data_IF_092138193254
#
_entry.id   IF_092138193254
#
_cell.length_a   1.000
_cell.length_b   1.000
_cell.length_c   1.000
_cell.angle_alpha   90.00
_cell.angle_beta   90.00
_cell.angle_gamma   90.00
#
_symmetry.space_group_name_H-M   'P 1'
#
loop_
_entity.id
_entity.type
_entity.pdbx_description
1 polymer ?
#
# COMPACT_ATOMS: atom_id res chain seq x y z
N UNK A 1 -62.17 27.82 80.25
CA UNK A 1 -60.80 26.17 80.31
C UNK A 1 -59.42 27.22 79.81
N UNK A 2 -58.61 26.82 79.50
CA UNK A 2 -57.20 27.51 79.18
C UNK A 2 -56.74 26.57 79.30
N UNK A 3 -55.59 26.80 77.80
CA UNK A 3 -54.94 28.43 77.21
C UNK A 3 -54.96 27.39 75.44
N UNK A 4 -54.43 28.45 74.98
CA UNK A 4 -53.61 28.50 73.35
C UNK A 4 -51.82 27.69 74.00
N UNK A 5 -52.11 26.97 72.79
CA UNK A 5 -50.42 26.89 72.62
C UNK A 5 -50.45 26.68 71.48
N UNK A 6 -49.80 28.10 70.25
CA UNK A 6 -49.36 27.70 68.78
C UNK A 6 -47.46 27.07 68.78
N UNK A 7 -47.55 26.20 67.83
CA UNK A 7 -46.25 25.55 67.53
C UNK A 7 -45.86 26.24 66.37
N UNK A 8 -45.05 27.30 65.95
CA UNK A 8 -44.43 27.87 64.65
C UNK A 8 -43.28 26.47 64.26
N UNK A 9 -43.46 26.54 63.19
CA UNK A 9 -42.50 25.13 62.78
C UNK A 9 -41.01 26.12 61.64
N UNK A 10 -40.48 26.03 62.07
CA UNK A 10 -39.48 26.83 61.16
C UNK A 10 -38.55 26.95 59.72
N UNK A 11 -38.71 27.29 58.53
CA UNK A 11 -38.73 26.79 57.35
C UNK A 11 -36.88 27.24 57.17
N UNK A 12 -36.35 25.66 57.24
CA UNK A 12 -34.72 25.76 56.86
C UNK A 12 -34.64 25.94 55.43
N UNK A 13 -33.96 27.19 54.49
CA UNK A 13 -33.78 26.91 53.12
C UNK A 13 -32.29 26.56 53.29
N UNK A 14 -32.02 25.42 52.35
CA UNK A 14 -30.50 24.89 52.32
C UNK A 14 -30.28 25.41 50.78
N UNK A 15 -29.13 26.26 50.73
CA UNK A 15 -28.64 26.87 49.48
C UNK A 15 -27.49 26.18 48.78
N UNK A 16 -28.15 25.51 47.93
CA UNK A 16 -27.20 24.30 47.00
C UNK A 16 -26.45 25.10 45.87
N UNK A 17 -25.14 25.40 46.60
CA UNK A 17 -23.62 25.88 46.14
C UNK A 17 -23.64 24.72 44.57
N UNK A 18 -24.20 25.61 43.42
CA UNK A 18 -24.00 24.69 41.95
C UNK A 18 -22.19 25.11 41.93
N UNK A 19 -21.72 23.99 41.98
CA UNK A 19 -20.05 24.21 41.33
C UNK A 19 -19.99 23.71 40.19
N UNK A 20 -19.98 24.66 39.61
CA UNK A 20 -19.59 24.55 37.82
C UNK A 20 -18.28 24.49 37.79
N UNK A 21 -18.18 22.93 37.94
CA UNK A 21 -17.21 21.85 37.08
C UNK A 21 -16.74 22.29 35.80
N UNK A 22 -15.59 23.62 35.86
CA UNK A 22 -15.35 24.06 34.35
C UNK A 22 -15.18 22.65 33.66
N UNK A 23 -15.72 22.03 32.25
CA UNK A 23 -15.34 20.91 31.21
C UNK A 23 -13.57 21.53 30.98
N UNK A 24 -13.62 20.27 31.26
CA UNK A 24 -12.14 20.42 30.31
C UNK A 24 -12.27 20.43 28.93
N UNK A 25 -12.10 22.00 28.73
CA UNK A 25 -11.56 22.78 27.28
C UNK A 25 -10.44 21.34 26.46
N UNK A 26 -11.57 20.70 25.52
CA UNK A 26 -10.98 20.21 24.65
C UNK A 26 -9.42 20.55 23.81
N UNK A 27 -8.58 20.98 24.15
CA UNK A 27 -7.15 21.13 23.39
C UNK A 27 -7.17 20.87 22.07
N UNK A 28 -7.85 21.82 21.15
CA UNK A 28 -7.82 21.88 19.77
C UNK A 28 -6.44 21.27 19.30
N UNK A 29 -6.18 19.91 19.62
CA UNK A 29 -4.96 19.22 18.77
C UNK A 29 -4.85 19.37 17.52
N UNK A 30 -3.26 19.77 17.24
CA UNK A 30 -2.97 20.46 15.97
C UNK A 30 -3.37 19.28 14.98
N UNK A 31 -4.23 19.61 14.38
CA UNK A 31 -3.97 18.75 12.91
C UNK A 31 -2.88 18.61 12.06
N UNK A 32 -2.31 17.55 11.65
CA UNK A 32 -1.37 17.45 11.05
C UNK A 32 -1.73 18.14 9.29
N UNK A 33 -0.92 19.17 9.31
CA UNK A 33 -1.55 19.91 7.96
C UNK A 33 -1.22 18.81 6.71
N UNK A 34 -1.23 18.93 5.50
CA UNK A 34 -1.22 18.41 4.26
C UNK A 34 0.06 18.44 3.86
N UNK A 35 1.00 17.44 3.56
CA UNK A 35 2.17 17.39 3.16
C UNK A 35 2.29 16.82 1.44
N UNK A 36 2.99 17.30 0.65
CA UNK A 36 3.18 16.64 -0.22
C UNK A 36 4.68 15.65 -0.34
N UNK A 37 4.63 14.27 -0.90
CA UNK A 37 6.04 13.48 -1.06
C UNK A 37 6.15 13.48 -1.82
N UNK A 38 7.70 14.15 -2.52
CA UNK A 38 7.77 14.36 -3.91
C UNK A 38 9.22 13.50 -4.02
N UNK A 39 9.55 12.95 -3.08
CA UNK A 39 11.14 12.76 -3.27
C UNK A 39 10.75 10.93 -3.09
N UNK A 40 12.13 10.26 -3.65
CA UNK A 40 11.66 8.83 -4.11
C UNK A 40 11.73 7.79 -3.02
N UNK A 41 11.75 8.44 -1.61
CA UNK A 41 11.74 7.52 -0.37
C UNK A 41 10.91 8.44 0.81
N UNK A 42 10.12 9.53 0.54
CA UNK A 42 9.23 10.86 1.17
C UNK A 42 8.00 9.45 1.94
N UNK A 43 8.23 10.36 2.86
CA UNK A 43 7.12 9.16 3.89
C UNK A 43 6.66 10.23 5.28
N UNK A 44 5.22 9.95 5.23
CA UNK A 44 4.73 10.89 6.41
C UNK A 44 4.20 10.00 7.71
N UNK A 45 4.16 9.79 9.17
CA UNK A 45 3.68 9.21 9.84
C UNK A 45 2.94 10.35 10.20
N UNK A 46 1.54 9.53 10.74
CA UNK A 46 0.43 10.58 11.16
C UNK A 46 0.00 10.29 12.13
N UNK A 47 -0.16 11.47 12.97
CA UNK A 47 0.09 11.94 14.11
C UNK A 47 -0.89 10.71 14.98
N UNK A 48 -0.56 9.62 15.73
CA UNK A 48 -2.07 9.20 16.72
C UNK A 48 -2.50 8.44 15.80
N UNK A 49 -2.48 8.04 14.71
CA UNK A 49 -3.31 7.15 14.24
C UNK A 49 -2.40 5.82 13.95
N UNK A 50 -2.49 4.68 13.42
CA UNK A 50 -1.92 3.17 13.11
C UNK A 50 -1.02 3.01 11.61
N UNK A 51 -1.40 4.69 10.68
CA UNK A 51 -1.03 4.68 10.07
C UNK A 51 0.49 5.46 9.71
N UNK A 52 1.07 5.26 8.03
CA UNK A 52 2.28 6.27 7.47
C UNK A 52 1.58 6.34 6.16
N UNK A 53 2.26 7.39 5.52
CA UNK A 53 1.89 7.99 3.90
C UNK A 53 2.94 7.93 3.38
N UNK A 54 3.71 6.87 1.79
CA UNK A 54 4.52 6.67 1.71
C UNK A 54 4.90 6.86 0.07
N UNK A 55 5.63 7.45 -0.20
CA UNK A 55 5.67 7.35 -2.06
C UNK A 55 6.63 6.55 -2.72
N UNK A 56 7.34 5.76 -1.95
CA UNK A 56 8.40 4.58 -2.22
C UNK A 56 8.78 4.35 -4.00
N UNK A 57 9.23 4.76 -4.17
CA UNK A 57 9.70 4.66 -6.26
C UNK A 57 11.06 3.47 -5.98
N UNK A 58 10.73 2.59 -5.88
CA UNK A 58 12.20 1.68 -5.95
C UNK A 58 12.29 1.57 -7.43
N UNK A 59 11.73 1.83 -8.63
CA UNK A 59 12.18 2.17 -9.88
C UNK A 59 12.17 3.67 -9.76
N UNK A 60 12.78 4.81 -9.09
CA UNK A 60 12.43 5.93 -9.58
C UNK A 60 13.68 6.74 -10.57
N UNK A 61 14.72 5.89 -10.85
CA UNK A 61 15.20 6.07 -12.23
C UNK A 61 15.37 5.69 -13.31
N UNK A 62 13.78 4.96 -13.42
CA UNK A 62 13.34 4.49 -14.56
C UNK A 62 11.89 5.34 -15.39
N UNK A 63 12.08 6.26 -14.19
CA UNK A 63 10.45 7.62 -14.65
C UNK A 63 11.84 8.85 -15.54
N UNK A 64 10.26 8.40 -16.79
CA UNK A 64 10.81 10.05 -17.49
C UNK A 64 9.72 10.58 -17.24
N UNK A 65 9.68 11.96 -16.51
CA UNK A 65 8.51 12.28 -15.75
C UNK A 65 8.57 12.78 -14.17
N UNK A 66 7.49 12.51 -13.68
CA UNK A 66 7.50 13.05 -12.21
C UNK A 66 6.54 12.19 -11.66
N UNK A 67 6.20 11.70 -10.16
CA UNK A 67 5.16 11.08 -9.32
C UNK A 67 5.28 11.78 -7.96
N UNK A 68 4.14 12.09 -7.33
CA UNK A 68 4.46 12.10 -5.62
C UNK A 68 3.39 12.16 -4.94
N UNK A 69 3.13 11.60 -4.03
CA UNK A 69 2.14 11.29 -2.97
C UNK A 69 1.56 12.58 -2.52
N UNK A 70 0.44 12.52 -1.97
CA UNK A 70 -0.17 13.80 -1.05
C UNK A 70 -0.62 13.00 -0.06
N UNK A 71 -0.42 13.77 1.20
CA UNK A 71 -1.27 13.68 2.43
C UNK A 71 -2.45 14.87 2.54
N UNK A 72 -3.51 14.65 2.62
CA UNK A 72 -4.93 15.57 2.71
C UNK A 72 -4.77 15.52 4.67
N UNK A 73 -5.69 14.55 4.77
CA UNK A 73 -6.08 15.06 6.35
C UNK A 73 -6.43 13.99 7.34
N UNK A 74 -6.26 13.94 8.47
CA UNK A 74 -7.44 12.61 8.91
C UNK A 74 -8.94 13.18 8.68
N UNK A 75 -9.73 12.22 8.63
CA UNK A 75 -11.04 12.33 8.80
C UNK A 75 -11.90 10.94 9.68
N UNK A 76 -12.73 11.30 9.76
CA UNK A 76 -13.56 9.90 10.61
C UNK A 76 -15.34 9.60 9.43
N UNK A 77 -15.30 8.65 9.03
CA UNK A 77 -16.36 8.18 8.39
C UNK A 77 -17.67 8.15 9.13
N UNK A 78 -18.88 8.30 8.51
CA UNK A 78 -19.99 7.96 8.99
C UNK A 78 -20.60 7.29 9.74
N UNK A 79 -19.79 6.18 10.30
CA UNK A 79 -19.57 5.05 10.87
C UNK A 79 -18.81 5.49 12.56
N UNK A 80 -18.05 6.40 12.81
CA UNK A 80 -17.11 6.68 13.20
C UNK A 80 -15.67 6.09 13.38
N UNK A 81 -15.56 5.37 12.07
CA UNK A 81 -14.35 4.68 11.94
C UNK A 81 -13.00 6.11 11.48
N UNK A 82 -11.94 5.88 12.09
CA UNK A 82 -10.93 6.97 11.13
C UNK A 82 -10.34 6.95 9.83
N UNK A 83 -10.12 7.58 8.82
CA UNK A 83 -9.84 7.15 7.85
C UNK A 83 -8.61 8.57 7.06
N UNK A 84 -7.77 7.90 6.22
CA UNK A 84 -6.64 8.94 5.74
C UNK A 84 -7.52 9.50 3.92
N UNK A 85 -7.20 10.50 4.17
CA UNK A 85 -7.51 11.38 2.79
C UNK A 85 -6.41 11.37 2.13
N UNK A 86 -5.98 10.95 0.84
CA UNK A 86 -4.27 10.93 0.16
C UNK A 86 -4.76 10.85 -1.29
N UNK A 87 -3.36 10.95 -1.93
CA UNK A 87 -3.57 10.76 -3.56
C UNK A 87 -2.28 10.42 -4.02
N UNK A 88 -2.21 9.99 -4.78
CA UNK A 88 -1.03 9.63 -5.77
C UNK A 88 -1.18 10.37 -6.96
N UNK A 89 -0.36 11.24 -7.88
CA UNK A 89 -0.61 11.70 -8.87
C UNK A 89 1.21 11.59 -9.64
N UNK A 90 0.53 11.74 -10.69
CA UNK A 90 1.36 10.90 -11.97
C UNK A 90 1.42 11.66 -12.84
N UNK A 91 2.58 11.96 -13.73
CA UNK A 91 3.17 12.19 -15.01
C UNK A 91 4.38 11.57 -15.44
N UNK A 92 4.14 10.15 -16.11
CA UNK A 92 5.27 9.42 -16.31
C UNK A 92 4.65 8.80 -18.03
N UNK A 93 5.86 9.46 -18.56
CA UNK A 93 5.93 9.18 -19.91
C UNK A 93 5.95 7.39 -20.35
N UNK A 94 5.70 7.02 -21.60
CA UNK A 94 5.47 5.83 -21.52
C UNK A 94 6.52 5.78 -22.61
N UNK A 95 7.63 4.74 -22.07
CA UNK A 95 8.84 4.27 -22.29
C UNK A 95 8.50 2.16 -22.66
N UNK A 96 8.97 2.12 -24.05
CA UNK A 96 8.62 0.77 -24.47
C UNK A 96 9.39 -0.14 -23.54
N UNK A 97 10.74 0.11 -23.45
CA UNK A 97 11.69 -0.71 -22.96
C UNK A 97 11.61 -0.97 -21.24
N UNK A 98 10.56 -0.26 -20.44
CA UNK A 98 10.19 -0.13 -18.99
C UNK A 98 9.10 -0.44 -18.99
N UNK A 99 8.03 -0.88 -19.77
CA UNK A 99 6.44 -0.86 -20.30
C UNK A 99 6.13 -1.90 -18.75
N UNK A 100 5.94 -2.97 -18.77
CA UNK A 100 6.32 -3.90 -18.12
C UNK A 100 7.23 -3.72 -16.29
N UNK A 101 7.91 -2.28 -16.08
CA UNK A 101 8.51 -2.22 -15.06
C UNK A 101 7.85 -1.23 -14.19
N UNK A 102 7.04 -1.99 -13.13
CA UNK A 102 6.39 -0.72 -11.92
C UNK A 102 7.59 0.33 -11.38
N UNK A 103 6.90 1.47 -11.40
CA UNK A 103 8.02 2.36 -10.84
C UNK A 103 7.83 2.80 -9.42
N UNK A 104 6.99 2.06 -8.86
CA UNK A 104 7.06 2.38 -7.23
C UNK A 104 5.95 1.77 -6.68
N UNK A 105 5.61 1.90 -5.34
CA UNK A 105 4.26 1.86 -5.01
C UNK A 105 3.62 3.40 -3.83
N UNK A 106 2.86 3.90 -3.89
CA UNK A 106 2.11 4.85 -3.16
C UNK A 106 1.30 4.08 -2.18
N UNK A 107 1.60 3.95 -1.44
CA UNK A 107 0.34 3.65 -0.04
C UNK A 107 0.32 4.44 0.77
N UNK A 108 -1.14 3.79 1.86
CA UNK A 108 -0.93 4.33 3.14
C UNK A 108 -0.64 2.45 4.29
N UNK A 109 -0.12 2.95 4.92
CA UNK A 109 0.83 1.46 5.55
C UNK A 109 0.27 1.46 6.87
N UNK A 110 0.27 0.38 7.69
CA UNK A 110 0.21 -0.01 9.30
C UNK A 110 1.60 0.46 9.38
N UNK A 111 1.31 1.09 10.68
CA UNK A 111 2.77 0.82 12.05
C UNK A 111 2.20 -0.05 13.49
N UNK A 112 1.21 -0.21 13.72
CA UNK A 112 0.40 -0.35 14.84
C UNK A 112 0.03 -2.33 14.88
N UNK A 113 -0.07 -2.84 15.49
CA UNK A 113 -0.80 -4.34 15.68
C UNK A 113 0.05 -5.52 14.34
N UNK A 114 0.79 -4.56 13.44
CA UNK A 114 1.93 -5.74 13.23
C UNK A 114 2.67 -6.90 13.71
N UNK A 115 3.34 -7.68 13.33
CA UNK A 115 3.98 -8.78 13.93
C UNK A 115 3.30 -9.48 14.83
N UNK A 116 1.90 -9.54 14.45
CA UNK A 116 1.03 -10.53 15.36
C UNK A 116 0.71 -12.16 14.74
N UNK A 117 0.63 -12.99 14.79
CA UNK A 117 0.20 -14.36 13.92
C UNK A 117 -1.54 -14.26 13.72
N UNK A 118 -1.87 -14.58 12.85
CA UNK A 118 -3.28 -14.76 12.14
C UNK A 118 -4.38 -15.02 13.16
N UNK A 119 -4.01 -16.00 14.15
CA UNK A 119 -4.55 -16.39 15.61
C UNK A 119 -4.78 -15.39 16.50
N UNK A 120 -3.85 -14.54 16.37
CA UNK A 120 -4.22 -13.18 17.26
C UNK A 120 -4.81 -12.24 16.97
N UNK A 121 -5.24 -12.01 15.17
CA UNK A 121 -5.83 -11.35 15.13
C UNK A 121 -7.21 -11.28 15.06
N UNK A 122 -8.50 -10.82 15.67
CA UNK A 122 -9.49 -10.46 15.36
C UNK A 122 -10.50 -10.58 13.83
N UNK A 123 -10.06 -9.31 13.28
CA UNK A 123 -10.71 -8.69 12.77
C UNK A 123 -9.47 -7.48 12.01
N UNK A 124 -9.13 -7.35 10.23
CA UNK A 124 -8.77 -6.25 9.81
C UNK A 124 -9.62 -5.48 8.78
N UNK A 125 -10.54 -4.41 9.63
CA UNK A 125 -12.02 -3.88 8.37
C UNK A 125 -11.19 -2.99 7.72
N UNK A 126 -11.53 -2.95 6.61
CA UNK A 126 -10.97 -1.90 6.11
C UNK A 126 -11.92 -0.97 5.27
N UNK A 127 -11.80 0.14 4.76
CA UNK A 127 -12.90 0.76 3.63
C UNK A 127 -12.02 1.58 2.56
N UNK A 128 -11.97 1.92 1.51
CA UNK A 128 -11.18 2.03 0.66
C UNK A 128 -11.33 2.48 -0.52
N UNK A 129 -12.49 4.17 -0.89
CA UNK A 129 -12.73 4.57 -1.59
C UNK A 129 -11.66 5.28 -2.62
N UNK A 130 -11.34 5.40 -3.52
CA UNK A 130 -10.42 6.61 -4.41
C UNK A 130 -11.33 7.13 -6.25
N UNK A 131 -10.84 7.42 -6.56
CA UNK A 131 -11.09 7.87 -8.11
C UNK A 131 -10.42 8.22 -8.76
N UNK A 132 -9.99 8.07 -10.22
CA UNK A 132 -9.15 8.06 -10.90
C UNK A 132 -9.20 9.38 -12.03
N UNK A 133 -8.61 10.39 -12.25
CA UNK A 133 -9.04 10.73 -13.45
C UNK A 133 -7.33 10.39 -14.41
N UNK A 134 -7.45 10.27 -15.83
CA UNK A 134 -6.42 10.25 -16.56
C UNK A 134 -6.51 11.42 -17.43
N UNK A 135 -5.29 11.80 -18.06
CA UNK A 135 -5.15 12.93 -19.44
C UNK A 135 -4.02 12.03 -20.72
N UNK A 136 -4.05 10.95 -20.17
CA UNK A 136 -3.06 10.06 -21.51
C UNK A 136 -3.25 8.16 -20.96
N UNK A 137 -2.59 7.37 -21.46
CA UNK A 137 -3.00 6.41 -21.17
C UNK A 137 -2.37 5.58 -19.80
N UNK A 138 -2.57 5.29 -19.25
CA UNK A 138 -2.47 4.95 -17.55
C UNK A 138 -2.05 3.36 -17.18
N UNK A 139 -1.26 2.97 -17.13
CA UNK A 139 -1.27 1.38 -16.78
C UNK A 139 -0.59 1.42 -14.88
N UNK A 140 -1.39 0.93 -14.57
CA UNK A 140 -1.31 0.70 -12.73
C UNK A 140 -2.64 -0.15 -12.28
N UNK A 141 -2.48 -0.23 -11.28
CA UNK A 141 -3.31 -1.15 -9.76
C UNK A 141 -3.87 -0.34 -9.10
N UNK A 142 -5.13 -0.75 -8.22
CA UNK A 142 -5.58 0.23 -6.90
C UNK A 142 -4.88 -1.79 -6.01
N UNK A 143 -4.56 -1.72 -4.94
CA UNK A 143 -3.90 -2.86 -4.03
C UNK A 143 -4.29 -2.95 -2.93
N UNK A 144 -4.08 -3.88 -1.92
CA UNK A 144 -3.67 -4.17 -1.03
C UNK A 144 -2.44 -4.83 -0.89
N UNK A 145 -1.48 -4.82 -0.19
CA UNK A 145 0.17 -5.38 -0.21
C UNK A 145 0.55 -5.61 1.20
N UNK A 146 0.52 -6.81 1.62
CA UNK A 146 0.96 -7.26 2.92
C UNK A 146 1.90 -8.59 2.74
N UNK A 147 3.02 -8.12 3.61
CA UNK A 147 4.35 -9.63 4.09
C UNK A 147 3.90 -10.32 5.48
N UNK A 148 3.77 -11.72 5.21
CA UNK A 148 3.98 -12.46 5.85
C UNK A 148 4.98 -13.53 5.89
N UNK A 149 4.81 -14.04 7.45
CA UNK A 149 6.35 -14.67 7.42
C UNK A 149 5.89 -15.80 9.10
N UNK A 150 6.61 -17.41 8.63
CA UNK A 150 6.92 -17.70 10.04
C UNK A 150 7.63 -16.76 11.71
N UNK A 151 8.26 -16.06 10.95
CA UNK A 151 9.42 -15.44 11.61
C UNK A 151 8.57 -14.03 12.42
N UNK A 152 8.48 -13.72 13.67
CA UNK A 152 8.11 -12.02 13.86
C UNK A 152 8.85 -10.69 13.07
N UNK A 153 8.36 -10.48 12.59
CA UNK A 153 9.31 -9.20 11.73
C UNK A 153 9.96 -9.39 10.64
N UNK A 154 10.26 -10.55 10.45
CA UNK A 154 10.64 -10.68 9.01
C UNK A 154 9.37 -10.85 7.59
N UNK A 155 9.75 -9.11 6.64
CA UNK A 155 9.68 -9.20 5.81
C UNK A 155 10.14 -9.03 4.26
N UNK A 156 11.29 -9.18 4.64
CA UNK A 156 12.24 -8.89 3.83
C UNK A 156 13.19 -10.40 3.16
N UNK A 157 13.37 -11.51 4.03
CA UNK A 157 13.87 -12.90 3.43
C UNK A 157 13.21 -13.37 2.54
N UNK A 158 13.73 -14.67 1.51
CA UNK A 158 13.22 -15.17 0.43
C UNK A 158 11.91 -16.40 1.38
N UNK A 159 11.84 -16.20 2.53
CA UNK A 159 11.07 -17.28 3.15
C UNK A 159 9.73 -16.44 3.19
N UNK A 160 9.67 -15.05 3.38
CA UNK A 160 8.55 -14.59 3.12
C UNK A 160 7.70 -14.37 2.42
N UNK A 161 6.26 -14.62 2.34
CA UNK A 161 5.22 -14.39 1.23
C UNK A 161 4.65 -12.68 1.04
N UNK A 162 5.07 -12.50 0.13
CA UNK A 162 4.24 -11.09 -0.31
C UNK A 162 2.82 -11.47 -1.37
N UNK A 163 1.36 -10.76 -0.15
CA UNK A 163 0.45 -11.53 -0.64
C UNK A 163 -0.81 -9.94 -1.38
N UNK A 164 -0.55 -10.07 -2.64
CA UNK A 164 -1.20 -8.73 -3.25
C UNK A 164 -3.03 -9.11 -3.78
N UNK A 165 -3.70 -8.02 -2.88
CA UNK A 165 -5.38 -8.00 -3.19
C UNK A 165 -5.48 -7.05 -4.46
N UNK A 166 -5.64 -7.45 -5.70
CA UNK A 166 -5.87 -6.59 -6.60
C UNK A 166 -7.05 -5.74 -6.79
N UNK A 167 -7.79 -4.67 -6.37
CA UNK A 167 -9.32 -4.19 -6.66
C UNK A 167 -9.45 -3.74 -8.05
N UNK A 168 -8.73 -3.22 -8.77
CA UNK A 168 -8.81 -3.02 -10.08
C UNK A 168 -7.48 -2.73 -10.38
N UNK A 169 -6.94 -2.39 -11.70
CA UNK A 169 -6.15 -2.51 -12.72
C UNK A 169 -6.26 -2.47 -14.43
N UNK A 170 -5.43 -1.29 -14.66
CA UNK A 170 -5.47 -0.96 -15.75
C UNK A 170 -4.38 -1.18 -17.03
N UNK A 171 -4.31 -0.71 -17.70
CA UNK A 171 -3.30 -0.89 -19.22
C UNK A 171 -2.74 -1.91 -19.24
N UNK A 172 -3.38 -3.26 -19.08
CA UNK A 172 -2.63 -4.63 -19.10
C UNK A 172 -1.54 -4.94 -18.26
N UNK A 173 -1.77 -4.38 -17.21
CA UNK A 173 -0.75 -5.47 -15.94
C UNK A 173 -1.01 -5.92 -15.59
N UNK A 174 0.23 -6.69 -15.18
CA UNK A 174 -0.16 -8.16 -14.97
C UNK A 174 0.90 -8.77 -13.88
N UNK A 175 0.26 -9.89 -12.74
CA UNK A 175 0.96 -9.61 -11.50
C UNK A 175 1.98 -10.78 -11.90
N UNK A 176 2.94 -11.06 -11.25
CA UNK A 176 4.52 -12.02 -10.57
C UNK A 176 3.68 -13.28 -10.54
N UNK A 177 4.16 -14.29 -11.72
CA UNK A 177 3.29 -15.64 -12.06
C UNK A 177 2.34 -15.34 -12.97
N UNK A 178 2.33 -14.39 -13.63
CA UNK A 178 1.19 -14.23 -14.96
C UNK A 178 1.59 -15.37 -16.27
N UNK A 179 2.58 -15.48 -16.41
CA UNK A 179 3.00 -16.65 -17.94
C UNK A 179 2.48 -18.01 -17.87
N UNK A 180 2.86 -18.35 -15.94
CA UNK A 180 2.23 -20.04 -15.75
C UNK A 180 0.97 -20.27 -15.21
N UNK A 181 0.24 -18.94 -15.16
CA UNK A 181 -1.46 -19.13 -15.41
C UNK A 181 -1.93 -19.30 -14.03
N UNK A 182 -3.21 -19.43 -13.53
CA UNK A 182 -3.61 -19.14 -12.44
C UNK A 182 -3.42 -20.55 -11.76
N UNK A 183 -3.06 -20.48 -10.40
CA UNK A 183 -2.96 -21.46 -9.61
C UNK A 183 -4.28 -22.25 -8.68
N UNK A 184 -4.91 -21.10 -8.88
CA UNK A 184 -6.35 -21.76 -7.83
C UNK A 184 -7.36 -20.18 -8.29
N UNK A 185 -8.55 -20.62 -8.18
CA UNK A 185 -9.95 -19.82 -8.37
C UNK A 185 -10.52 -19.76 -6.79
N UNK A 186 -10.65 -18.87 -6.31
CA UNK A 186 -11.40 -18.50 -4.54
C UNK A 186 -12.59 -17.83 -5.15
N UNK A 187 -13.94 -18.43 -4.73
CA UNK A 187 -14.70 -18.24 -5.56
C UNK A 187 -15.74 -17.19 -4.09
N UNK A 188 -16.29 -16.37 -4.07
CA UNK A 188 -17.75 -15.53 -3.56
C UNK A 188 -16.69 -14.94 -2.40
N UNK A 189 -15.51 -14.86 -2.47
CA UNK A 189 -14.87 -13.20 -1.40
C UNK A 189 -15.10 -12.08 -2.10
N UNK A 190 -15.55 -11.22 -1.24
CA UNK A 190 -16.36 -9.44 -1.24
C UNK A 190 -16.67 -9.46 -1.91
N UNK A 191 -17.45 -10.73 -2.57
CA UNK A 191 -18.80 -10.32 -3.79
C UNK A 191 -18.35 -10.78 -4.88
N UNK A 192 -17.17 -11.46 -4.96
CA UNK A 192 -16.53 -11.46 -6.34
C UNK A 192 -15.67 -12.82 -6.43
N UNK A 193 -15.17 -13.11 -7.60
CA UNK A 193 -14.40 -14.73 -7.53
C UNK A 193 -12.83 -14.33 -7.74
N UNK A 194 -11.97 -15.07 -7.31
CA UNK A 194 -10.42 -14.03 -7.75
C UNK A 194 -9.66 -15.98 -8.41
N UNK A 195 -8.90 -15.10 -9.16
CA UNK A 195 -7.90 -16.16 -9.85
C UNK A 195 -6.33 -15.43 -9.45
N UNK A 196 -5.97 -16.43 -8.28
CA UNK A 196 -4.64 -16.68 -7.76
C UNK A 196 -3.88 -16.92 -8.96
N UNK A 197 -2.40 -15.83 -8.27
CA UNK A 197 -1.15 -16.54 -9.27
C UNK A 197 -0.14 -15.80 -8.17
N UNK A 198 1.04 -17.18 -8.65
CA UNK A 198 2.07 -16.98 -7.86
C UNK A 198 2.97 -17.06 -8.82
N UNK A 199 4.27 -16.64 -8.16
CA UNK A 199 5.61 -16.53 -8.64
C UNK A 199 6.89 -15.97 -7.39
N UNK A 200 7.96 -16.04 -7.99
CA UNK A 200 9.38 -15.37 -7.36
C UNK A 200 9.37 -14.03 -7.68
N UNK A 201 9.87 -13.13 -7.00
CA UNK A 201 9.78 -11.92 -6.96
C UNK A 201 11.88 -12.03 -7.50
N UNK A 202 12.36 -11.96 -8.85
CA UNK A 202 13.73 -12.36 -9.06
C UNK A 202 14.45 -11.34 -8.00
N UNK A 203 13.87 -10.23 -7.59
CA UNK A 203 15.52 -9.31 -7.27
C UNK A 203 15.29 -9.43 -5.53
N UNK A 204 14.18 -9.94 -4.92
CA UNK A 204 14.45 -10.10 -3.68
C UNK A 204 14.39 -11.73 -3.10
N UNK A 205 13.91 -12.79 -4.31
CA UNK A 205 13.82 -14.04 -4.30
C UNK A 205 12.41 -14.44 -2.98
N UNK A 206 11.65 -13.63 -2.72
CA UNK A 206 10.25 -13.81 -1.89
C UNK A 206 9.43 -14.04 -2.94
N UNK A 207 8.61 -15.39 -2.40
CA UNK A 207 7.33 -15.85 -3.49
C UNK A 207 6.38 -14.35 -3.39
N UNK A 208 5.88 -14.27 -4.28
CA UNK A 208 4.17 -13.07 -4.43
C UNK A 208 3.40 -13.89 -4.59
N UNK A 209 1.98 -14.20 -4.10
CA UNK A 209 0.86 -14.34 -4.06
C UNK A 209 0.07 -13.05 -5.17
N UNK A 210 -0.23 -13.23 -5.78
CA UNK A 210 -1.34 -12.24 -6.32
C UNK A 210 -2.76 -12.51 -6.57
N UNK A 211 -3.45 -12.55 -5.99
CA UNK A 211 -5.03 -12.21 -5.98
C UNK A 211 -5.79 -11.34 -7.34
N UNK A 212 -6.15 -11.52 -8.61
CA UNK A 212 -7.13 -10.85 -9.37
C UNK A 212 -8.16 -11.26 -9.52
N UNK A 213 -9.59 -9.99 -9.30
CA UNK A 213 -10.98 -10.29 -9.25
C UNK A 213 -11.41 -10.55 -10.62
N UNK A 214 -12.41 -11.50 -11.05
CA UNK A 214 -12.70 -11.58 -12.30
C UNK A 214 -13.99 -10.36 -12.82
N UNK A 215 -14.21 -9.76 -11.35
CA UNK A 215 -15.34 -8.39 -11.70
C UNK A 215 -14.25 -7.32 -10.54
N UNK A 216 -13.35 -6.72 -11.33
CA UNK A 216 -12.88 -5.44 -10.15
C UNK A 216 -13.78 -4.39 -9.75
N UNK A 217 -13.15 -4.17 -8.89
CA UNK A 217 -13.75 -2.99 -8.08
C UNK A 217 -13.83 -1.59 -8.17
N UNK A 218 -14.78 -0.65 -8.29
CA UNK A 218 -15.02 0.55 -9.28
C UNK A 218 -14.83 1.66 -8.21
N UNK A 219 -13.58 2.14 -7.63
CA UNK A 219 -13.97 2.98 -7.38
C UNK A 219 -14.15 2.75 -5.20
N UNK A 220 -15.02 2.05 -5.07
CA UNK A 220 -14.89 1.55 -3.47
C UNK A 220 -15.06 -0.26 -3.48
N UNK A 221 -14.07 -0.21 -1.81
CA UNK A 221 -14.26 -1.59 -1.79
C UNK A 221 -14.05 -1.60 0.17
N UNK A 222 -15.13 -2.39 0.63
CA UNK A 222 -15.18 -2.74 1.92
C UNK A 222 -15.36 -3.91 2.68
N UNK A 223 -14.45 -4.15 3.91
CA UNK A 223 -14.46 -5.61 4.68
C UNK A 223 -13.56 -5.99 4.76
N UNK A 224 -13.36 -7.08 5.61
CA UNK A 224 -11.99 -7.40 6.65
C UNK A 224 -11.59 -8.34 5.84
N UNK A 225 -10.04 -7.59 5.87
CA UNK A 225 -8.92 -8.36 5.08
C UNK A 225 -8.40 -10.35 5.99
N UNK A 226 -9.17 -10.15 6.97
CA UNK A 226 -8.95 -11.18 7.86
C UNK A 226 -9.03 -12.39 6.59
N UNK A 227 -10.65 -12.42 6.25
CA UNK A 227 -11.13 -13.14 5.21
C UNK A 227 -10.78 -13.55 4.54
N UNK A 228 -9.56 -12.89 3.43
CA UNK A 228 -8.68 -13.09 2.73
C UNK A 228 -7.72 -13.75 3.24
N UNK A 229 -6.96 -13.48 4.36
CA UNK A 229 -6.24 -13.98 4.36
C UNK A 229 -5.83 -15.44 4.89
N UNK A 230 -7.78 -15.82 5.50
CA UNK A 230 -8.02 -17.51 5.65
C UNK A 230 -8.09 -18.04 4.21
N UNK A 231 -9.00 -17.59 3.64
CA UNK A 231 -8.70 -17.94 2.30
C UNK A 231 -7.67 -18.53 1.93
N UNK A 232 -6.10 -17.75 1.92
CA UNK A 232 -4.91 -18.17 1.13
C UNK A 232 -4.22 -18.98 2.35
N UNK A 233 -4.32 -19.30 3.80
CA UNK A 233 -4.58 -20.38 4.17
C UNK A 233 -5.31 -21.41 4.14
N UNK A 234 -6.63 -21.70 3.38
CA UNK A 234 -7.26 -22.35 3.06
C UNK A 234 -6.83 -23.27 1.64
N UNK A 235 -6.05 -22.32 1.08
CA UNK A 235 -5.06 -22.90 -0.42
C UNK A 235 -3.74 -23.58 -0.15
N UNK A 236 -3.59 -23.09 1.69
CA UNK A 236 -2.43 -23.64 2.01
C UNK A 236 -0.94 -23.10 1.78
N UNK A 237 -0.81 -22.08 1.48
CA UNK A 237 0.02 -20.88 1.33
C UNK A 237 1.03 -21.02 2.04
N UNK A 238 0.31 -20.43 3.29
CA UNK A 238 0.85 -20.72 4.88
C UNK A 238 -0.21 -20.97 5.35
N UNK A 239 0.33 -20.55 7.39
CA UNK A 239 -0.62 -20.98 7.88
C UNK A 239 -1.44 -20.14 9.42
N UNK A 240 -2.54 -20.26 10.01
CA UNK A 240 -2.78 -19.15 11.26
C UNK A 240 -1.72 -18.92 12.22
N UNK A 241 -0.70 -19.15 12.23
CA UNK A 241 0.72 -19.06 13.21
C UNK A 241 1.38 -18.07 12.44
N UNK A 242 1.26 -17.98 11.20
CA UNK A 242 2.32 -16.89 10.14
C UNK A 242 2.14 -15.57 10.77
N UNK A 243 2.71 -14.61 10.93
CA UNK A 243 2.76 -13.33 11.60
C UNK A 243 2.63 -12.69 10.21
N UNK A 244 1.59 -11.62 10.68
CA UNK A 244 1.45 -10.45 9.47
C UNK A 244 2.32 -9.08 10.03
N UNK A 245 3.60 -9.24 9.12
CA UNK A 245 4.88 -8.24 9.55
C UNK A 245 4.56 -6.95 8.55
N UNK A 246 3.61 -6.83 7.73
CA UNK A 246 3.24 -5.51 7.03
C UNK A 246 2.17 -5.40 6.25
N UNK A 247 1.47 -4.46 6.33
CA UNK A 247 -0.29 -4.28 5.71
C UNK A 247 -0.03 -3.01 4.93
N UNK A 248 -0.06 -2.69 3.78
CA UNK A 248 0.01 -1.74 3.16
C UNK A 248 -1.38 -1.87 2.44
N UNK A 249 -2.19 -0.70 1.80
CA UNK A 249 -3.32 0.22 0.46
C UNK A 249 -2.61 0.90 -0.14
N UNK A 250 -2.57 1.00 -1.78
CA UNK A 250 -1.85 1.80 -2.64
C UNK A 250 -2.22 1.96 -3.91
N UNK A 251 -1.72 2.25 -4.88
CA UNK A 251 -1.59 2.14 -6.34
C UNK A 251 0.00 1.45 -6.71
N UNK A 252 0.71 0.93 -7.61
CA UNK A 252 1.23 0.73 -8.23
C UNK A 252 1.10 1.79 -9.63
N UNK A 253 2.08 1.68 -10.03
CA UNK A 253 1.84 2.66 -11.89
C UNK A 253 3.31 2.41 -12.31
N UNK A 254 3.03 2.18 -13.68
CA UNK A 254 4.24 1.96 -14.60
C UNK A 254 4.27 3.38 -15.80
N UNK A 255 3.25 3.57 -16.02
CA UNK A 255 2.81 4.88 -16.97
C UNK A 255 1.57 6.09 -17.08
N UNK A 256 1.85 6.75 -17.25
CA UNK A 256 0.60 7.37 -17.31
C UNK A 256 0.81 9.06 -16.86
N UNK A 257 -0.39 9.89 -17.45
CA UNK A 257 -0.70 11.34 -16.05
C UNK A 257 -2.12 11.55 -15.72
N UNK A 258 -1.47 10.88 -14.51
CA UNK A 258 -3.39 10.26 -13.93
C UNK A 258 -3.29 10.70 -12.15
N UNK A 259 -3.93 11.07 -11.92
CA UNK A 259 -4.19 11.49 -10.54
C UNK A 259 -5.36 10.37 -9.88
N UNK A 260 -5.14 9.67 -8.83
CA UNK A 260 -5.68 8.95 -7.95
C UNK A 260 -5.99 9.57 -6.50
N UNK A 261 -7.45 10.11 -6.36
CA UNK A 261 -7.93 10.63 -5.23
C UNK A 261 -8.25 9.69 -3.72
N UNK A 262 -8.08 9.50 -2.91
CA UNK A 262 -8.10 8.01 -2.17
C UNK A 262 -8.73 8.65 -0.86
N UNK A 263 -9.65 7.59 -0.29
CA UNK A 263 -9.55 7.70 1.14
C UNK A 263 -9.60 6.12 1.65
N UNK A 264 -8.85 5.77 2.69
CA UNK A 264 -8.58 4.53 3.47
C UNK A 264 -9.31 4.74 4.68
N UNK A 265 -9.88 3.83 5.41
CA UNK A 265 -9.81 3.27 6.46
C UNK A 265 -8.98 1.73 7.05
N UNK A 266 -7.84 0.93 7.50
CA UNK A 266 -7.12 0.12 7.41
C UNK A 266 -7.38 0.16 8.84
N UNK A 267 -7.10 -1.21 9.57
CA UNK A 267 -6.76 -1.46 11.12
C UNK A 267 -6.84 -2.56 11.43
N UNK A 268 -5.84 -2.90 12.10
CA UNK A 268 -5.74 -4.67 12.46
C UNK A 268 -6.54 -4.44 14.45
N UNK A 269 -7.39 -5.38 14.06
CA UNK A 269 -8.13 -5.60 15.75
C UNK A 269 -7.38 -6.93 16.17
N UNK A 270 -6.68 -6.78 17.31
CA UNK A 270 -6.20 -7.77 18.14
C UNK A 270 -7.74 -8.28 19.14
N UNK A 271 -7.44 -9.54 18.78
CA UNK A 271 -8.22 -11.12 19.41
C UNK A 271 -8.40 -12.43 19.49
N UNK A 272 -9.25 -12.93 19.61
CA UNK A 272 -9.94 -14.09 19.49
C UNK A 272 -10.57 -13.76 17.91
N UNK A 273 -10.21 -14.39 17.09
CA UNK A 273 -11.39 -14.45 15.58
C UNK A 273 -12.74 -15.01 16.11
N UNK A 274 -13.52 -14.35 15.96
CA UNK A 274 -15.22 -14.47 16.33
C UNK A 274 -15.71 -15.68 14.96
N UNK A 275 -16.10 -16.62 15.07
CA UNK A 275 -16.00 -16.96 13.81
C UNK A 275 -17.55 -16.88 12.98
N UNK A 276 -17.56 -16.13 12.67
CA UNK A 276 -18.31 -15.47 11.57
C UNK A 276 -17.98 -16.80 10.22
N UNK A 277 -17.93 -17.61 9.95
CA UNK A 277 -17.40 -18.87 9.34
C UNK A 277 -17.66 -18.55 8.04
N UNK A 278 -16.79 -17.90 7.45
CA UNK A 278 -16.29 -18.57 6.10
C UNK A 278 -16.52 -19.74 5.24
N UNK A 279 -17.73 -20.24 5.34
CA UNK A 279 -17.93 -21.27 4.21
C UNK A 279 -17.60 -21.41 2.75
N UNK A 280 -15.45 -20.73 2.66
CA UNK A 280 -15.18 -21.26 1.49
C UNK A 280 -14.80 -22.65 1.32
N UNK A 281 -16.05 -23.01 0.38
CA UNK A 281 -16.14 -24.81 -0.43
C UNK A 281 -14.60 -25.05 -0.85
N UNK A 282 -13.89 -25.16 -0.60
CA UNK A 282 -12.52 -25.52 -1.23
C UNK A 282 -12.90 -26.67 -2.31
N UNK A 283 -13.41 -26.15 -3.76
CA UNK A 283 -13.71 -27.40 -4.58
C UNK A 283 -12.23 -27.96 -5.05
N UNK A 284 -12.03 -29.31 -4.70
CA UNK A 284 -10.62 -30.63 -4.14
C UNK A 284 -10.94 -30.38 -5.97
N UNK A 285 -10.01 -29.93 -6.65
CA UNK A 285 -9.54 -30.38 -8.13
C UNK A 285 -9.30 -32.15 -8.18
N UNK A 286 -10.21 -32.86 -9.19
CA UNK A 286 -10.55 -33.65 -9.56
C UNK A 286 -9.19 -34.24 -10.10
N UNK A 287 -8.12 -35.10 -9.00
CA UNK A 287 -7.28 -36.08 -9.21
C UNK A 287 -7.65 -37.32 -10.69
N UNK A 288 -6.81 -37.30 -11.55
CA UNK A 288 -7.15 -38.09 -12.52
C UNK A 288 -7.13 -39.91 -11.95
N UNK A 289 -7.78 -40.38 -12.45
CA UNK A 289 -7.93 -42.27 -12.22
C UNK A 289 -6.99 -42.53 -12.40
N UNK A 290 -5.97 -43.16 -11.39
CA UNK A 290 -4.97 -44.04 -11.63
C UNK A 290 -5.17 -45.56 -11.05
N UNK A 291 -5.96 -46.81 -12.67
CA UNK A 291 -6.35 -47.62 -11.96
C UNK A 291 -5.64 -48.47 -11.27
N UNK A 292 -6.15 -49.40 -10.18
CA UNK A 292 -5.67 -50.41 -9.51
C UNK A 292 -5.60 -51.94 -10.28
N UNK A 293 -4.42 -52.31 -10.31
CA UNK A 293 -4.50 -53.43 -11.28
C UNK A 293 -3.46 -54.81 -9.99
N UNK A 294 -4.56 -55.64 -9.69
CA UNK A 294 -4.12 -56.57 -7.80
C UNK A 294 -2.60 -57.61 -8.91
N UNK A 295 -1.87 -57.29 -7.87
CA UNK A 295 -1.20 -58.19 -7.91
C UNK A 295 -0.91 -59.87 -7.44
N UNK A 296 -1.03 -60.95 -8.40
CA UNK A 296 -0.60 -62.12 -8.17
C UNK A 296 0.37 -62.55 -8.63
N UNK A 297 0.60 -63.74 -7.61
CA UNK A 297 2.55 -64.50 -8.30
C UNK A 297 1.84 -65.95 -8.65
N UNK A 298 2.88 -65.95 -9.74
CA UNK A 298 2.65 -67.34 -10.73
C UNK A 298 3.72 -67.49 -11.14
N UNK A 299 4.78 -68.95 -11.26
CA UNK A 299 6.12 -69.03 -11.63
C UNK A 299 6.22 -69.19 -12.89
N UNK A 300 7.79 -69.10 -13.20
CA UNK A 300 8.41 -69.63 -14.01
C UNK A 300 8.17 -70.20 -15.35
N UNK A 301 9.05 -69.44 -16.55
CA UNK A 301 9.64 -70.62 -17.57
C UNK A 301 10.13 -69.98 -18.61
N UNK A 302 12.05 -69.94 -19.03
CA UNK A 302 12.35 -69.14 -19.92
C UNK A 302 12.34 -69.59 -21.74
N UNK A 303 11.95 -68.87 -22.25
CA UNK A 303 12.75 -69.41 -23.69
C UNK A 303 13.27 -67.52 -25.08
N UNK A 304 14.96 -67.79 -24.62
CA UNK A 304 15.25 -67.66 -26.44
C UNK A 304 14.55 -66.56 -27.78
N UNK A 305 15.64 -65.78 -27.49
CA UNK A 305 16.24 -65.69 -29.31
C UNK A 305 15.00 -64.31 -30.04
N UNK A 306 15.93 -63.46 -30.45
CA UNK A 306 16.10 -62.87 -31.59
C UNK A 306 14.93 -62.66 -32.85
N UNK A 307 14.35 -61.64 -33.10
CA UNK A 307 14.98 -61.01 -34.39
C UNK A 307 14.56 -59.83 -34.86
N UNK A 308 15.18 -58.77 -35.62
CA UNK A 308 14.93 -57.59 -36.49
C UNK A 308 13.82 -57.89 -37.45
N UNK A 309 13.09 -56.60 -37.48
CA UNK A 309 12.90 -56.31 -38.81
C UNK A 309 12.42 -54.49 -39.05
N UNK A 310 13.31 -53.74 -40.00
CA UNK A 310 12.80 -52.69 -40.64
C UNK A 310 11.68 -51.71 -40.91
N UNK A 311 11.72 -50.10 -40.56
CA UNK A 311 11.77 -49.06 -41.29
C UNK A 311 9.73 -49.47 -42.22
N UNK A 312 9.09 -48.21 -41.35
CA UNK A 312 8.79 -47.52 -42.83
C UNK A 312 8.50 -45.71 -42.27
N UNK A 313 9.10 -45.06 -43.04
CA UNK A 313 8.92 -43.51 -42.89
C UNK A 313 7.93 -43.24 -43.55
N UNK A 314 7.35 -42.02 -42.99
CA UNK A 314 6.15 -41.48 -44.33
C UNK A 314 6.26 -39.83 -42.99
N UNK A 315 7.15 -39.02 -43.93
CA UNK A 315 6.85 -37.24 -43.73
C UNK A 315 5.62 -36.54 -44.07
N UNK A 316 4.88 -36.22 -44.23
CA UNK A 316 3.94 -34.62 -44.42
C UNK A 316 4.03 -33.59 -43.90
N UNK A 317 4.84 -32.91 -45.06
CA UNK A 317 4.92 -31.40 -45.30
C UNK A 317 3.75 -30.58 -45.66
N UNK A 318 2.75 -29.76 -44.90
CA UNK A 318 2.57 -28.85 -45.44
C UNK A 318 2.54 -27.65 -44.19
N UNK A 319 3.54 -26.65 -44.65
CA UNK A 319 2.99 -25.31 -45.64
C UNK A 319 1.72 -24.29 -45.47
N UNK A 320 2.43 -22.88 -44.75
CA UNK A 320 2.26 -21.83 -44.72
C UNK A 320 1.86 -21.02 -45.46
N UNK A 321 0.78 -20.44 -45.02
CA UNK A 321 0.50 -19.21 -46.07
C UNK A 321 0.87 -17.98 -45.88
N UNK A 322 1.63 -17.32 -46.53
CA UNK A 322 2.25 -15.90 -46.96
C UNK A 322 1.21 -15.22 -47.86
N UNK A 323 0.44 -14.37 -46.99
CA UNK A 323 -0.47 -13.19 -48.24
C UNK A 323 -0.10 -11.87 -47.98
N UNK A 324 0.75 -11.11 -49.42
CA UNK A 324 1.07 -10.08 -49.90
C UNK A 324 0.11 -8.64 -49.41
N UNK A 325 0.55 -8.19 -49.37
CA UNK A 325 0.47 -5.81 -49.02
C UNK A 325 -0.46 -5.95 -50.52
N UNK A 326 -1.09 -4.69 -49.88
CA UNK A 326 -1.92 -4.29 -51.34
C UNK A 326 -1.50 -2.74 -51.00
N UNK A 327 -1.18 -1.73 -52.00
CA UNK A 327 -0.26 -0.14 -51.97
C UNK A 327 -1.80 0.55 -52.66
N UNK A 328 -2.33 1.69 -51.70
CA UNK A 328 -3.05 2.41 -52.20
C UNK A 328 -2.24 3.65 -51.99
N UNK A 329 -2.37 5.20 -52.85
CA UNK A 329 -1.64 6.10 -52.57
C UNK A 329 -2.40 7.14 -52.80
N UNK A 330 -1.87 8.69 -52.38
CA UNK A 330 -2.73 10.04 -52.65
C UNK A 330 -3.70 10.27 -52.70
N UNK A 331 -3.92 11.09 -51.93
CA UNK A 331 -4.66 12.83 -52.10
C UNK A 331 -3.77 13.83 -51.55
N UNK A 332 -3.14 14.56 -51.59
CA UNK A 332 -3.21 15.73 -51.03
C UNK A 332 -3.88 16.91 -51.05
N UNK A 333 -4.05 17.71 -50.18
CA UNK A 333 -4.58 18.65 -50.06
C UNK A 333 -3.90 19.60 -48.87
N UNK A 334 -2.66 20.42 -48.94
CA UNK A 334 -2.52 21.84 -47.75
C UNK A 334 -3.71 22.74 -47.64
N UNK A 335 -3.55 23.51 -46.31
CA UNK A 335 -3.59 24.67 -46.20
C UNK A 335 -3.17 25.27 -44.74
N UNK A 336 -2.31 26.46 -44.86
CA UNK A 336 -1.72 26.99 -43.72
C UNK A 336 -2.50 28.01 -43.28
N UNK A 337 -2.61 28.38 -42.01
CA UNK A 337 -2.63 30.00 -41.49
C UNK A 337 -1.81 30.01 -40.15
N UNK A 338 -0.92 30.86 -39.44
CA UNK A 338 -0.16 30.91 -38.90
C UNK A 338 -0.70 31.92 -37.81
N UNK A 339 -0.05 32.28 -36.52
CA UNK A 339 -0.28 33.28 -35.57
C UNK A 339 -1.09 33.06 -34.31
N UNK A 340 -1.21 33.18 -33.23
CA UNK A 340 -0.79 34.02 -32.29
C UNK A 340 -0.46 33.42 -31.02
N UNK A 341 0.74 34.05 -30.37
CA UNK A 341 0.86 33.69 -29.05
C UNK A 341 0.12 34.45 -28.20
N UNK A 342 -0.43 33.68 -27.49
CA UNK A 342 -0.83 34.58 -26.06
C UNK A 342 -0.31 34.03 -24.86
N UNK A 343 0.24 34.38 -24.09
CA UNK A 343 0.95 34.10 -22.59
C UNK A 343 -0.30 34.98 -21.56
N UNK A 344 -0.80 34.29 -20.86
CA UNK A 344 -1.76 34.60 -20.28
C UNK A 344 -1.46 34.61 -18.42
N UNK A 345 -0.63 35.48 -17.61
CA UNK A 345 -0.53 35.65 -16.04
C UNK A 345 -1.66 36.06 -15.17
N UNK A 346 -1.87 35.54 -14.10
CA UNK A 346 -3.14 35.37 -13.98
C UNK A 346 -2.91 36.85 -13.24
N UNK A 347 -4.46 37.84 -12.91
CA UNK A 347 -4.84 39.10 -12.45
C UNK A 347 -5.40 38.63 -11.67
N UNK A 348 -5.27 39.56 -10.17
CA UNK A 348 -5.91 39.41 -8.98
C UNK A 348 -7.16 40.31 -8.91
N UNK A 349 -8.13 40.13 -8.05
CA UNK A 349 -9.04 41.46 -7.94
C UNK A 349 -8.46 42.07 -6.47
N UNK A 350 -8.15 43.18 -7.30
CA UNK A 350 -7.52 44.15 -5.94
C UNK A 350 -9.31 44.71 -5.12
N UNK A 351 -9.11 45.47 -4.16
CA UNK A 351 -10.40 46.13 -3.62
C UNK A 351 -9.55 47.09 -2.53
N UNK A 352 -10.14 48.84 -3.10
CA UNK A 352 -9.49 49.84 -2.35
C UNK A 352 -10.22 50.25 -1.28
N UNK A 353 -9.27 50.42 -0.33
CA UNK A 353 -9.87 51.43 0.84
C UNK A 353 -8.89 51.82 2.68
N UNK A 354 -8.53 52.68 2.12
CA UNK A 354 -7.99 53.72 3.14
C UNK A 354 -7.14 53.65 4.26
N UNK A 355 -5.58 54.41 3.51
CA UNK A 355 -4.70 55.20 4.50
C UNK A 355 -4.90 54.69 6.07
N UNK A 356 -3.20 55.49 6.44
CA UNK A 356 -2.49 56.15 7.09
C UNK A 356 -1.55 56.44 6.88
N UNK A 357 -0.77 57.52 6.62
CA UNK A 357 0.45 58.55 6.80
C UNK A 357 2.39 57.32 6.99
N UNK A 358 2.92 58.49 6.06
CA UNK A 358 4.48 58.34 6.78
C UNK A 358 5.08 58.57 7.51
N UNK A 359 6.27 58.13 7.85
CA UNK A 359 7.33 58.79 8.42
C UNK A 359 8.62 57.69 8.93
N UNK A 360 9.49 57.71 8.08
CA UNK A 360 10.60 58.43 7.69
C UNK A 360 11.91 58.26 8.73
N UNK A 361 12.61 57.29 8.34
CA UNK A 361 14.08 57.04 8.60
C UNK A 361 15.19 57.90 9.66
N UNK A 362 15.59 57.46 10.63
CA UNK A 362 16.47 57.69 11.32
C UNK A 362 17.54 57.20 12.25
N UNK A 363 18.88 56.31 11.99
CA UNK A 363 19.65 55.52 13.00
C UNK A 363 20.40 56.99 13.73
N UNK A 364 20.27 56.43 14.67
CA UNK A 364 21.31 57.14 15.57
C UNK A 364 22.13 56.68 16.68
N UNK A 365 23.49 56.27 16.62
CA UNK A 365 24.85 55.88 17.53
C UNK A 365 24.60 56.44 18.94
N UNK A 366 25.42 55.92 20.01
CA UNK A 366 25.95 56.05 21.69
C UNK A 366 25.42 55.30 22.44
N UNK A 367 26.22 54.06 22.74
CA UNK A 367 28.02 54.53 23.57
C UNK A 367 27.66 54.40 24.92
N UNK A 368 28.32 53.54 25.73
CA UNK A 368 28.84 53.31 27.21
C UNK A 368 27.20 53.50 28.21
N UNK A 369 27.98 52.93 29.56
CA UNK A 369 28.58 52.28 29.65
C UNK A 369 28.72 51.98 31.58
N UNK A 370 29.59 50.51 31.83
CA UNK A 370 29.38 50.79 33.48
C UNK A 370 28.14 49.74 33.83
N UNK A 371 28.47 48.70 35.16
CA UNK A 371 29.78 47.61 35.64
C UNK A 371 29.24 46.81 36.22
N UNK A 372 30.02 45.44 36.59
CA UNK A 372 30.18 44.59 37.76
C UNK A 372 29.22 44.27 38.33
N UNK A 373 29.17 42.84 39.02
CA UNK A 373 30.20 41.87 39.10
C UNK A 373 29.63 40.41 38.84
N UNK A 374 30.31 39.66 38.03
CA UNK A 374 31.38 38.69 39.49
C UNK A 374 30.16 37.53 39.96
N UNK A 375 30.63 35.90 39.79
CA UNK A 375 31.78 35.33 40.20
C UNK A 375 31.52 34.25 39.13
N UNK A 376 32.97 33.54 38.95
CA UNK A 376 33.40 32.13 38.21
C UNK A 376 33.27 30.64 38.85
N UNK A 377 32.89 30.21 37.73
CA UNK A 377 33.55 28.07 37.83
C UNK A 377 33.20 27.67 36.50
N UNK A 378 33.88 27.40 35.36
CA UNK A 378 35.11 26.14 35.83
C UNK A 378 34.13 24.52 36.01
N UNK A 379 34.58 23.78 34.92
CA UNK A 379 35.74 22.92 34.32
C UNK A 379 35.51 22.61 33.40
N UNK A 380 36.31 22.39 32.58
CA UNK A 380 36.75 21.77 31.18
C UNK A 380 35.98 19.84 31.39
N UNK A 381 36.01 20.04 29.73
CA UNK A 381 36.16 19.09 29.05
C UNK A 381 36.60 17.01 29.40
N UNK A 382 36.10 16.44 28.63
CA UNK A 382 37.00 14.95 28.83
C UNK A 382 36.58 14.38 27.32
N UNK A 383 37.42 14.34 26.58
CA UNK A 383 37.39 13.57 25.01
C UNK A 383 37.92 12.22 25.57
N UNK A 384 37.12 11.68 24.64
CA UNK A 384 36.69 9.89 24.52
C UNK A 384 37.76 9.12 23.59
N UNK A 385 39.21 8.91 24.22
CA UNK A 385 39.79 7.72 23.17
C UNK A 385 39.34 6.60 22.37
N UNK A 386 40.04 6.38 20.89
CA UNK A 386 39.41 5.42 20.48
C UNK A 386 40.96 4.43 20.56
N UNK A 387 40.11 3.23 20.88
CA UNK A 387 41.59 1.90 20.62
C UNK A 387 41.56 1.15 19.36
N UNK A 388 43.13 1.58 18.91
CA UNK A 388 43.37 0.67 17.54
C UNK A 388 44.47 -0.20 18.08
N UNK A 389 44.05 -1.85 17.90
CA UNK A 389 45.08 -2.76 18.05
C UNK A 389 45.14 -3.48 16.82
N UNK A 390 46.02 -4.09 16.24
CA UNK A 390 45.95 -5.02 15.08
C UNK A 390 46.76 -6.19 15.42
N UNK A 391 46.36 -7.33 14.49
CA UNK A 391 46.79 -8.26 14.26
C UNK A 391 45.58 -9.22 13.73
N UNK A 392 45.35 -10.17 12.84
CA UNK A 392 46.52 -10.59 11.61
C UNK A 392 46.54 -12.03 11.38
N UNK A 393 45.85 -12.44 10.05
CA UNK A 393 45.73 -13.71 9.97
C UNK A 393 44.77 -13.63 8.42
N UNK A 394 45.53 -13.96 7.63
CA UNK A 394 45.26 -14.21 5.71
C UNK A 394 44.77 -16.14 5.81
N UNK A 395 43.43 -16.43 5.23
CA UNK A 395 43.93 -16.78 4.19
C UNK A 395 42.33 -17.17 3.31
N UNK A 396 42.77 -17.18 2.01
CA UNK A 396 41.89 -17.58 0.67
C UNK A 396 40.70 -18.74 0.67
N UNK A 397 39.84 -18.23 -0.20
CA UNK A 397 39.13 -19.95 -0.80
C UNK A 397 38.05 -19.00 -2.11
N UNK A 398 38.85 -19.00 -2.99
CA UNK A 398 38.22 -18.89 -4.53
C UNK A 398 37.77 -20.20 -4.96
N UNK A 399 36.26 -20.56 -4.81
CA UNK A 399 36.15 -21.55 -6.26
C UNK A 399 34.72 -20.85 -6.29
#
# INVERSE_FOLDING_TARGET
>A
MIAQIRNTAALVALTSAASVLARPHFSTRATQASTDLCGDYDYLILNNSPWIVYNMLYNANQIVGSQCTYYDSMITGSDGTAEVKWNSETDITYVESTNNVPKGYSFVGLIQNLETPLTGIASIPTTYTWTRSNTTAFKGNVCYDFMTNGVKGDSTSSSSQELMLWLQYQGGQLPIGWADGSVATIDNLFGTSWDLYQGVNDDTGITVSSMLPKTQFEGTFEGDLREWMVALVGQGLFTESTYVNVGNAGTEFFYGNAIMNATLGLQIDLGTATSAAVKVAAVSSASSSASKIASTSAAIVPSTSSSAVAITTSASSAQAPASTSSIAAVSTSAKSSAKSHHAATPSAPVVEGSTIASASVASSTGTAASSAAGIETSVSSAEADAPTSADGGDDECEV
#
